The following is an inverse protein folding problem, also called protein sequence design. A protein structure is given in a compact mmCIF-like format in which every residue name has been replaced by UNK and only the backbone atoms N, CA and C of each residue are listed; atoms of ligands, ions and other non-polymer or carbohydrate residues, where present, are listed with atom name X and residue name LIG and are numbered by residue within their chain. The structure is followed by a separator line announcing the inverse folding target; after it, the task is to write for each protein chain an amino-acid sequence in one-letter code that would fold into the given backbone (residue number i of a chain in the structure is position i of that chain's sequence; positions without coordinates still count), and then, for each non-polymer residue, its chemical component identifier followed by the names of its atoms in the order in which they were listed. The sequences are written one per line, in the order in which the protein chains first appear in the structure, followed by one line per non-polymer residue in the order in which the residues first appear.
data_IF_247175006736
#
_entry.id   IF_247175006736
#
_cell.length_a   1.000
_cell.length_b   1.000
_cell.length_c   1.000
_cell.angle_alpha   90.00
_cell.angle_beta   90.00
_cell.angle_gamma   90.00
#
_symmetry.space_group_name_H-M   'P 1'
#
loop_
_entity.id
_entity.type
_entity.pdbx_description
1 polymer ?
#
# COMPACT_ATOMS: atom_id res chain seq x y z
N UNK A 1 0.81 -20.81 33.97
CA UNK A 1 1.08 -20.03 32.62
C UNK A 1 0.41 -19.25 32.38
N UNK A 2 0.59 -18.03 31.33
CA UNK A 2 0.19 -17.33 31.12
C UNK A 2 -1.17 -17.40 29.72
N UNK A 3 -1.80 -17.11 29.95
CA UNK A 3 -3.00 -18.04 28.36
C UNK A 3 -2.35 -17.25 27.30
N UNK A 4 -1.52 -18.13 26.09
CA UNK A 4 -1.50 -17.44 25.06
C UNK A 4 -2.78 -16.64 24.77
N UNK A 5 -1.90 -15.26 24.24
CA UNK A 5 -2.89 -14.44 23.42
C UNK A 5 -3.21 -14.27 22.14
N UNK A 6 -4.74 -14.15 21.79
CA UNK A 6 -5.23 -14.60 20.43
C UNK A 6 -5.48 -13.63 20.18
N UNK A 7 -5.23 -13.33 18.70
CA UNK A 7 -5.22 -11.83 17.40
C UNK A 7 -5.87 -12.37 16.59
N UNK A 8 -7.42 -12.02 16.07
CA UNK A 8 -7.87 -12.05 14.89
C UNK A 8 -7.41 -11.10 13.52
N UNK A 9 -6.82 -10.89 12.63
CA UNK A 9 -6.89 -10.32 11.36
C UNK A 9 -7.57 -10.40 10.50
N UNK A 10 -8.77 -9.36 10.28
CA UNK A 10 -9.58 -9.51 9.16
C UNK A 10 -8.93 -9.04 7.92
N UNK A 11 -9.09 -9.30 6.83
CA UNK A 11 -8.17 -8.67 5.60
C UNK A 11 -8.69 -9.20 4.42
N UNK A 12 -9.21 -8.99 3.16
CA UNK A 12 -9.07 -9.82 1.76
C UNK A 12 -9.49 -8.71 0.90
N UNK A 13 -9.63 -9.10 -0.01
CA UNK A 13 -10.07 -8.83 -1.61
C UNK A 13 -8.91 -8.62 -2.31
N UNK A 14 -7.62 -7.65 -2.45
CA UNK A 14 -6.80 -7.23 -2.71
C UNK A 14 -5.39 -7.51 -2.05
N UNK A 15 -4.43 -7.26 -2.43
CA UNK A 15 -3.02 -7.46 -1.85
C UNK A 15 -2.34 -6.07 -1.25
N UNK A 16 -3.04 -5.38 -1.61
CA UNK A 16 -2.83 -3.95 -0.33
C UNK A 16 -3.69 -4.02 0.96
N UNK A 17 -4.54 -4.72 0.94
CA UNK A 17 -4.98 -5.32 2.44
C UNK A 17 -4.34 -6.27 3.21
N UNK A 18 -3.54 -7.29 2.40
CA UNK A 18 -3.34 -8.86 2.70
C UNK A 18 -1.68 -8.47 2.96
N UNK A 19 -1.13 -7.74 2.18
CA UNK A 19 0.72 -7.45 2.87
C UNK A 19 0.48 -6.92 3.87
N UNK A 20 0.04 -5.82 4.18
CA UNK A 20 0.19 -5.29 5.48
C UNK A 20 -0.36 -5.97 6.88
N UNK A 21 -1.14 -6.71 6.22
CA UNK A 21 -2.50 -8.26 7.48
C UNK A 21 -1.13 -9.04 7.71
N UNK A 22 -0.49 -9.68 6.69
CA UNK A 22 0.48 -10.44 6.49
C UNK A 22 1.97 -9.68 7.55
N UNK A 23 2.22 -8.83 7.48
CA UNK A 23 3.30 -8.34 8.32
C UNK A 23 3.16 -7.95 9.91
N UNK A 24 1.68 -7.55 9.94
CA UNK A 24 1.14 -7.95 11.58
C UNK A 24 1.31 -8.92 11.78
N UNK A 25 0.89 -10.06 10.78
CA UNK A 25 0.74 -11.69 11.41
C UNK A 25 2.01 -12.07 12.07
N UNK A 26 2.97 -11.77 10.72
CA UNK A 26 4.59 -12.39 11.10
C UNK A 26 4.99 -11.70 12.68
N UNK A 27 4.97 -10.71 12.50
CA UNK A 27 5.61 -9.79 13.82
C UNK A 27 4.99 -10.29 15.58
N UNK A 28 3.24 -10.57 15.16
CA UNK A 28 2.43 -10.78 16.03
C UNK A 28 2.59 -12.81 16.80
N UNK A 29 3.08 -13.42 15.77
CA UNK A 29 3.31 -14.04 16.07
C UNK A 29 4.90 -14.49 16.50
N UNK A 30 6.02 -13.99 15.98
CA UNK A 30 7.21 -13.41 16.76
C UNK A 30 6.95 -13.28 18.27
N UNK A 31 6.14 -12.53 18.72
CA UNK A 31 5.73 -11.90 19.84
C UNK A 31 5.04 -13.02 20.39
N UNK A 32 4.90 -14.60 20.08
CA UNK A 32 4.07 -15.80 20.99
C UNK A 32 2.79 -15.40 20.93
N UNK A 33 1.90 -14.51 19.79
CA UNK A 33 0.86 -14.84 20.16
C UNK A 33 0.29 -16.00 19.19
N UNK A 34 -1.17 -16.09 19.09
CA UNK A 34 -1.76 -17.11 18.11
C UNK A 34 -2.60 -16.14 17.32
N UNK A 35 -1.97 -16.32 16.04
CA UNK A 35 -2.83 -15.79 14.87
C UNK A 35 -3.98 -16.21 14.45
N UNK A 36 -5.15 -15.49 14.15
CA UNK A 36 -6.03 -16.42 12.85
C UNK A 36 -6.40 -14.97 11.86
N UNK A 37 -6.30 -15.89 10.44
CA UNK A 37 -6.68 -14.54 9.87
C UNK A 37 -8.27 -14.96 9.16
N UNK A 38 -9.02 -13.74 9.27
CA UNK A 38 -10.38 -14.05 8.70
C UNK A 38 -10.71 -13.35 7.35
N UNK A 39 -10.44 -14.15 6.41
CA UNK A 39 -10.91 -13.61 4.63
C UNK A 39 -12.21 -14.20 3.93
N UNK A 40 -11.99 -13.96 2.71
CA UNK A 40 -12.61 -14.12 1.73
C UNK A 40 -11.84 -15.25 0.76
N UNK A 41 -12.47 -15.90 -0.41
CA UNK A 41 -12.06 -16.70 -1.17
C UNK A 41 -11.00 -16.35 -1.92
N UNK A 42 -11.05 -14.89 -1.97
CA UNK A 42 -10.23 -14.14 -3.04
C UNK A 42 -8.78 -14.04 -2.57
N UNK A 43 -9.00 -13.12 -1.19
CA UNK A 43 -8.21 -13.31 0.29
C UNK A 43 -7.17 -14.24 0.54
N UNK A 44 -7.94 -15.27 0.60
CA UNK A 44 -6.96 -17.21 0.37
C UNK A 44 -6.03 -16.96 -0.53
N UNK A 45 -6.15 -16.55 -1.91
CA UNK A 45 -5.33 -16.50 -2.79
C UNK A 45 -3.94 -16.01 -2.37
N UNK A 46 -3.74 -14.94 -1.87
CA UNK A 46 -2.65 -14.03 -0.79
C UNK A 46 -2.33 -14.63 0.14
N UNK A 47 -2.88 -15.54 0.98
CA UNK A 47 -2.99 -16.40 2.16
C UNK A 47 -1.67 -17.20 1.99
N UNK A 48 -1.04 -17.89 0.96
CA UNK A 48 0.30 -18.18 1.08
C UNK A 48 1.56 -17.88 1.38
N UNK A 49 1.32 -16.05 1.41
CA UNK A 49 2.74 -15.69 2.10
C UNK A 49 2.49 -15.47 3.60
N UNK A 50 1.32 -15.90 3.98
CA UNK A 50 1.15 -15.51 5.85
C UNK A 50 1.68 -17.06 6.28
N UNK A 51 2.39 -17.09 7.75
CA UNK A 51 3.02 -18.13 8.06
C UNK A 51 2.71 -19.27 8.37
N UNK A 52 3.00 -20.40 8.28
CA UNK A 52 2.45 -21.85 8.40
C UNK A 52 1.40 -21.74 9.91
N UNK A 53 1.77 -20.70 10.71
CA UNK A 53 1.04 -21.06 12.10
C UNK A 53 0.01 -20.15 12.58
N UNK A 54 -0.25 -19.42 11.33
CA UNK A 54 -1.69 -18.66 10.90
C UNK A 54 -2.95 -19.41 11.19
N UNK A 55 -3.93 -19.54 11.29
CA UNK A 55 -4.76 -20.03 11.09
C UNK A 55 -5.76 -19.51 10.05
N UNK A 56 -6.47 -19.96 9.25
CA UNK A 56 -6.73 -19.01 8.27
C UNK A 56 -8.56 -19.65 7.96
N UNK A 57 -9.31 -18.53 8.35
CA UNK A 57 -10.90 -18.85 8.27
C UNK A 57 -11.64 -17.94 6.89
N UNK A 58 -11.74 -19.11 6.10
CA UNK A 58 -12.84 -18.70 5.27
C UNK A 58 -14.03 -18.07 5.57
N UNK A 59 -14.42 -16.78 5.08
CA UNK A 59 -15.41 -16.51 5.44
C UNK A 59 -16.34 -16.01 3.77
N UNK A 60 -17.94 -16.54 3.84
CA UNK A 60 -18.35 -16.23 2.50
C UNK A 60 -18.75 -14.69 2.89
N UNK A 61 -17.92 -14.03 2.17
CA UNK A 61 -18.38 -12.36 2.12
C UNK A 61 -18.39 -12.05 0.77
N UNK A 62 -19.85 -11.71 0.88
CA UNK A 62 -20.84 -11.13 -0.42
C UNK A 62 -20.29 -9.79 -0.63
N UNK A 63 -19.38 -9.51 -2.21
CA UNK A 63 -19.04 -8.62 -2.89
C UNK A 63 -20.49 -7.97 -3.52
N UNK A 64 -20.49 -6.94 -2.62
CA UNK A 64 -21.75 -5.91 -3.44
C UNK A 64 -21.85 -5.03 -4.53
N UNK A 65 -20.48 -5.64 -5.34
CA UNK A 65 -19.68 -4.82 -6.80
C UNK A 65 -19.75 -6.22 -7.86
N UNK A 66 -19.46 -7.14 -7.90
CA UNK A 66 -19.50 -8.33 -8.58
C UNK A 66 -20.43 -9.10 -8.91
N UNK A 67 -21.70 -9.10 -9.67
CA UNK A 67 -22.75 -10.29 -9.41
C UNK A 67 -24.01 -9.75 -10.18
N UNK A 68 -24.96 -10.37 -10.65
CA UNK A 68 -26.45 -10.41 -10.98
C UNK A 68 -27.22 -9.76 -10.22
N UNK A 69 -28.28 -9.72 -10.43
CA UNK A 69 -29.56 -9.44 -9.69
C UNK A 69 -29.73 -10.28 -8.41
N UNK A 70 -29.40 -11.69 -8.63
CA UNK A 70 -29.96 -12.71 -7.66
C UNK A 70 -28.34 -12.87 -6.62
N UNK A 71 -26.85 -12.60 -6.77
CA UNK A 71 -26.06 -11.85 -6.17
C UNK A 71 -26.24 -10.67 -5.28
N UNK A 72 -26.76 -9.33 -5.78
CA UNK A 72 -27.20 -8.46 -4.85
C UNK A 72 -28.86 -8.50 -3.86
N UNK A 73 -29.38 -10.09 -4.56
CA UNK A 73 -30.18 -9.74 -3.63
C UNK A 73 -29.70 -11.01 -2.29
N UNK A 74 -29.06 -12.14 -2.89
CA UNK A 74 -28.37 -12.80 -2.22
C UNK A 74 -27.49 -12.33 -1.01
N UNK A 75 -26.75 -11.03 -1.27
CA UNK A 75 -25.47 -10.18 -0.32
C UNK A 75 -26.25 -10.03 1.45
N UNK A 76 -26.94 -9.50 1.16
CA UNK A 76 -27.10 -9.15 3.03
C UNK A 76 -27.51 -10.49 3.37
N UNK A 77 -27.97 -11.16 3.00
CA UNK A 77 -28.09 -12.52 3.96
C UNK A 77 -26.50 -13.48 4.28
N UNK A 78 -25.90 -13.79 2.99
CA UNK A 78 -24.93 -14.06 3.14
C UNK A 78 -23.43 -13.00 3.91
N UNK A 79 -24.17 -12.03 4.71
CA UNK A 79 -23.08 -11.15 5.35
C UNK A 79 -23.70 -11.11 6.85
N UNK A 80 -24.95 -11.58 7.08
CA UNK A 80 -25.61 -11.29 8.15
C UNK A 80 -25.22 -12.99 8.55
N UNK A 81 -25.54 -14.10 8.01
CA UNK A 81 -24.65 -15.45 8.22
C UNK A 81 -22.92 -15.09 8.47
N UNK A 82 -22.45 -14.80 7.71
CA UNK A 82 -21.13 -14.27 7.76
C UNK A 82 -20.38 -13.70 8.80
N UNK A 83 -21.25 -12.84 9.86
CA UNK A 83 -21.78 -11.80 11.07
C UNK A 83 -22.21 -13.13 12.50
N UNK A 84 -23.14 -13.97 12.07
CA UNK A 84 -23.39 -14.89 13.07
C UNK A 84 -22.96 -15.90 13.18
N UNK A 85 -21.39 -16.21 12.24
CA UNK A 85 -20.71 -17.34 12.22
C UNK A 85 -19.32 -16.87 12.78
N UNK A 86 -19.28 -15.77 12.68
CA UNK A 86 -17.74 -14.65 13.59
C UNK A 86 -18.10 -14.55 14.72
N UNK A 87 -19.40 -14.31 14.81
CA UNK A 87 -19.84 -13.83 16.57
C UNK A 87 -19.61 -15.44 17.42
N UNK A 88 -20.10 -16.21 16.47
CA UNK A 88 -20.39 -17.83 17.46
C UNK A 88 -18.82 -18.17 17.61
N UNK A 89 -18.00 -18.28 17.07
CA UNK A 89 -15.98 -17.93 16.24
C UNK A 89 -15.86 -17.35 17.98
N UNK A 90 -16.07 -16.23 17.99
CA UNK A 90 -15.77 -15.25 18.98
C UNK A 90 -16.11 -15.58 20.09
N UNK A 91 -17.56 -15.77 20.08
CA UNK A 91 -17.92 -16.40 21.65
C UNK A 91 -17.32 -18.15 22.23
N UNK A 92 -17.30 -18.88 21.16
CA UNK A 92 -16.22 -19.58 21.66
C UNK A 92 -14.87 -19.67 22.17
N UNK A 93 -14.25 -18.95 21.52
CA UNK A 93 -12.54 -18.94 21.88
C UNK A 93 -12.32 -17.02 21.17
N UNK A 94 -12.75 -16.19 22.43
CA UNK A 94 -12.48 -15.20 22.75
C UNK A 94 -11.52 -14.43 22.02
N UNK A 95 -11.12 -14.03 21.50
CA UNK A 95 -9.96 -13.03 20.82
C UNK A 95 -9.45 -11.97 21.92
N UNK A 96 -8.10 -11.61 22.25
CA UNK A 96 -7.98 -10.61 22.95
C UNK A 96 -8.21 -9.04 21.84
N UNK A 97 -8.11 -9.23 20.92
CA UNK A 97 -7.81 -7.96 19.86
C UNK A 97 -8.65 -8.44 18.50
N UNK A 98 -9.22 -8.00 17.51
CA UNK A 98 -9.27 -8.06 16.47
C UNK A 98 -9.15 -6.45 15.56
N UNK A 99 -8.03 -6.93 14.46
CA UNK A 99 -7.66 -6.08 13.54
C UNK A 99 -8.59 -5.82 12.32
N UNK A 100 -8.91 -4.97 11.62
CA UNK A 100 -9.52 -4.88 10.46
C UNK A 100 -8.51 -4.36 9.86
N UNK A 101 -8.37 -4.65 8.11
CA UNK A 101 -7.28 -4.24 7.31
C UNK A 101 -8.07 -3.71 6.01
N UNK A 102 -9.62 -3.61 6.28
CA UNK A 102 -10.39 -3.15 5.12
C UNK A 102 -10.91 -4.31 4.16
N UNK A 103 -11.58 -3.76 3.14
CA UNK A 103 -12.49 -4.81 2.69
C UNK A 103 -13.57 -5.62 2.87
N UNK A 104 -14.36 -5.97 2.16
CA UNK A 104 -15.74 -6.80 2.24
C UNK A 104 -15.56 -7.82 3.29
N UNK A 105 -14.46 -8.22 2.95
CA UNK A 105 -14.22 -9.50 4.05
C UNK A 105 -14.32 -8.93 5.61
N UNK A 106 -13.45 -8.12 5.79
CA UNK A 106 -13.64 -7.53 7.10
C UNK A 106 -14.48 -7.56 7.71
N UNK A 107 -15.66 -7.03 7.36
CA UNK A 107 -16.89 -6.94 7.63
C UNK A 107 -17.14 -7.67 8.81
N UNK A 108 -17.59 -8.99 8.81
CA UNK A 108 -18.29 -10.01 9.67
C UNK A 108 -17.56 -10.17 10.83
N UNK A 109 -16.00 -10.11 10.53
CA UNK A 109 -15.33 -10.55 11.86
C UNK A 109 -15.11 -8.82 12.46
N UNK A 110 -15.53 -7.89 12.10
CA UNK A 110 -15.45 -6.57 12.59
C UNK A 110 -16.57 -6.58 13.18
N UNK A 111 -17.85 -6.61 12.90
CA UNK A 111 -19.26 -6.80 13.13
C UNK A 111 -19.47 -7.63 14.84
N UNK A 112 -18.44 -8.84 14.55
CA UNK A 112 -18.79 -9.86 15.86
C UNK A 112 -18.11 -9.01 16.38
N UNK A 113 -16.84 -8.31 16.04
CA UNK A 113 -16.05 -7.80 17.25
C UNK A 113 -16.85 -6.52 18.19
N UNK A 114 -17.70 -5.86 17.57
CA UNK A 114 -18.51 -4.93 18.23
C UNK A 114 -19.31 -5.34 18.81
N UNK A 115 -20.35 -6.77 18.38
CA UNK A 115 -21.63 -7.04 18.93
C UNK A 115 -20.88 -7.62 20.63
N UNK A 116 -19.58 -8.64 20.47
CA UNK A 116 -18.87 -9.22 21.80
C UNK A 116 -18.19 -8.49 22.15
N UNK A 117 -18.24 -7.16 21.94
CA UNK A 117 -17.48 -6.41 22.88
C UNK A 117 -15.71 -6.44 23.02
N UNK A 118 -15.51 -6.95 21.48
CA UNK A 118 -14.02 -7.69 22.02
C UNK A 118 -12.87 -6.12 21.40
N UNK A 119 -12.12 -5.63 21.87
CA UNK A 119 -10.92 -4.54 21.56
C UNK A 119 -10.59 -5.24 19.88
N UNK A 120 -10.72 -3.67 19.43
CA UNK A 120 -10.90 -3.44 17.90
C UNK A 120 -10.21 -2.03 17.51
N UNK A 121 -9.26 -2.80 16.21
CA UNK A 121 -8.92 -1.94 15.41
C UNK A 121 -8.90 -1.70 14.07
N UNK A 122 -8.82 -0.68 13.47
CA UNK A 122 -8.52 -0.17 12.17
C UNK A 122 -7.18 -0.49 11.53
N UNK A 123 -6.97 -0.49 10.79
CA UNK A 123 -5.74 -0.35 9.92
C UNK A 123 -6.30 0.03 8.51
N UNK A 124 -5.79 1.45 8.07
CA UNK A 124 -6.26 1.86 6.88
C UNK A 124 -5.32 2.73 6.08
N UNK A 125 -4.58 1.55 4.74
CA UNK A 125 -3.40 1.84 3.90
C UNK A 125 -3.46 2.94 3.67
N UNK A 126 -4.31 3.86 2.82
CA UNK A 126 -4.90 4.73 1.93
C UNK A 126 -5.18 6.11 2.84
N UNK A 127 -4.78 7.12 2.20
CA UNK A 127 -5.05 8.40 2.84
C UNK A 127 -6.74 8.60 3.09
N UNK A 128 -7.45 8.21 2.29
CA UNK A 128 -9.39 7.91 2.61
C UNK A 128 -9.67 6.67 2.91
N UNK A 129 -10.49 6.48 3.80
CA UNK A 129 -10.99 5.35 4.75
C UNK A 129 -11.75 4.77 3.61
N UNK A 130 -11.52 3.21 3.35
CA UNK A 130 -12.17 2.28 2.56
C UNK A 130 -14.01 2.74 3.53
N UNK A 131 -14.80 1.81 2.53
CA UNK A 131 -15.79 1.84 2.87
C UNK A 131 -16.49 1.12 3.91
N UNK A 132 -15.81 -0.28 4.64
CA UNK A 132 -15.69 -0.98 5.72
C UNK A 132 -15.10 -0.15 6.79
N UNK A 133 -13.98 0.20 6.10
CA UNK A 133 -13.16 1.05 7.47
C UNK A 133 -14.01 2.33 8.03
N UNK A 134 -14.54 2.92 6.83
CA UNK A 134 -15.24 4.39 7.25
C UNK A 134 -16.72 4.40 8.36
N UNK A 135 -17.32 2.19 7.70
CA UNK A 135 -18.54 2.17 8.60
C UNK A 135 -18.06 1.94 9.96
N UNK A 136 -17.52 1.67 10.27
CA UNK A 136 -16.40 1.18 11.70
C UNK A 136 -15.97 2.35 12.47
N UNK A 137 -15.23 3.60 11.31
CA UNK A 137 -14.50 4.03 12.28
C UNK A 137 -14.68 4.77 13.45
N UNK A 138 -15.98 5.36 13.92
CA UNK A 138 -16.42 5.36 15.35
C UNK A 138 -16.84 4.26 16.64
N UNK A 139 -16.45 3.10 16.07
CA UNK A 139 -17.03 2.29 16.36
C UNK A 139 -15.85 1.01 16.69
N UNK A 140 -14.66 1.50 16.63
CA UNK A 140 -13.32 0.69 17.14
C UNK A 140 -12.81 1.76 18.29
N UNK A 141 -11.55 0.86 18.71
CA UNK A 141 -10.92 1.98 20.40
C UNK A 141 -9.58 2.32 19.61
N UNK A 142 -9.01 1.81 18.44
CA UNK A 142 -8.07 2.48 17.85
C UNK A 142 -8.42 2.58 15.88
N UNK A 143 -7.53 3.20 15.35
CA UNK A 143 -7.43 3.72 14.33
C UNK A 143 -5.62 3.70 13.73
N UNK A 144 -5.32 3.11 13.27
CA UNK A 144 -3.82 3.04 12.87
C UNK A 144 -4.37 3.62 10.82
N UNK A 145 -3.39 4.99 11.02
CA UNK A 145 -3.42 4.93 9.23
C UNK A 145 -1.56 4.60 9.29
N UNK A 146 -1.93 4.18 7.51
CA UNK A 146 -0.59 3.86 6.68
C UNK A 146 -0.45 4.87 6.01
N UNK A 147 -1.03 6.03 5.75
CA UNK A 147 -0.90 7.36 5.19
C UNK A 147 -0.96 8.21 5.74
N UNK A 148 -0.44 9.56 5.65
CA UNK A 148 -0.78 10.45 6.64
C UNK A 148 -0.51 11.73 5.68
N UNK A 149 -1.73 13.15 5.98
CA UNK A 149 -2.87 13.03 6.22
C UNK A 149 -3.90 11.86 6.11
N UNK A 150 -4.88 11.71 6.39
CA UNK A 150 -5.98 10.79 6.15
C UNK A 150 -7.62 11.37 5.91
N UNK A 151 -8.29 11.08 5.45
CA UNK A 151 -9.46 11.58 5.37
C UNK A 151 -10.28 11.23 6.61
N UNK A 152 -10.13 11.39 7.79
CA UNK A 152 -11.60 10.73 9.05
C UNK A 152 -12.54 11.70 8.88
N UNK A 153 -13.37 10.70 9.23
CA UNK A 153 -14.69 11.39 9.65
C UNK A 153 -14.45 12.13 11.20
N UNK A 154 -15.25 13.36 10.95
CA UNK A 154 -14.96 14.43 11.96
C UNK A 154 -15.35 14.40 13.85
N UNK A 155 -14.67 14.38 14.96
CA UNK A 155 -13.90 13.99 15.80
C UNK A 155 -13.76 12.38 16.18
N UNK A 156 -13.05 11.58 14.99
CA UNK A 156 -12.77 10.74 15.11
C UNK A 156 -11.03 10.65 14.96
N UNK A 157 -9.96 10.68 15.74
CA UNK A 157 -8.69 10.37 15.83
C UNK A 157 -8.29 9.33 15.25
N UNK A 158 -6.83 9.64 15.09
CA UNK A 158 -6.26 7.54 14.66
C UNK A 158 -4.29 8.37 14.84
N UNK A 159 -3.58 7.04 14.61
CA UNK A 159 -2.44 7.21 14.77
C UNK A 159 -1.71 7.27 13.36
N UNK A 160 -0.68 8.16 13.06
CA UNK A 160 0.34 7.56 12.08
C UNK A 160 0.92 6.79 11.88
N UNK A 161 0.97 5.17 11.59
CA UNK A 161 2.30 3.84 11.88
C UNK A 161 2.96 3.96 10.38
N UNK A 162 2.24 4.66 9.77
CA UNK A 162 2.79 4.16 8.10
C UNK A 162 2.39 2.73 7.51
N UNK A 163 2.48 2.37 6.41
CA UNK A 163 1.60 1.07 5.88
C UNK A 163 3.12 -0.08 6.15
N UNK A 164 3.20 -1.13 6.91
CA UNK A 164 4.22 -2.29 6.28
C UNK A 164 4.56 -2.30 5.64
N UNK A 165 6.06 -2.73 5.24
CA UNK A 165 6.26 -2.46 3.52
C UNK A 165 7.23 -4.27 3.63
N UNK A 166 7.98 -4.91 2.71
CA UNK A 166 8.19 -6.41 2.51
C UNK A 166 9.63 -5.65 3.07
N UNK A 167 9.94 -7.23 3.60
CA UNK A 167 10.77 -7.37 4.38
C UNK A 167 12.35 -7.29 3.41
N UNK A 168 12.19 -7.57 1.85
CA UNK A 168 13.06 -6.76 0.91
C UNK A 168 13.46 -5.22 1.00
N UNK A 169 12.46 -4.62 1.70
CA UNK A 169 12.53 -2.74 1.70
C UNK A 169 13.24 -2.49 2.27
N UNK A 170 12.84 -3.59 3.81
CA UNK A 170 13.32 -3.14 5.16
C UNK A 170 14.92 -3.38 5.35
N UNK A 171 15.21 -4.32 4.52
CA UNK A 171 16.92 -4.52 4.35
C UNK A 171 17.50 -3.54 3.89
N UNK A 172 16.86 -2.81 2.83
CA UNK A 172 17.80 -1.35 1.73
C UNK A 172 17.14 -0.27 2.29
N UNK A 173 16.79 0.20 3.27
CA UNK A 173 16.02 1.31 3.88
C UNK A 173 17.52 2.20 4.75
N UNK A 174 18.43 1.43 4.54
CA UNK A 174 19.76 2.46 4.70
C UNK A 174 20.36 2.51 3.56
N UNK A 175 19.75 2.34 2.25
CA UNK A 175 20.82 2.70 1.63
C UNK A 175 20.83 3.67 0.73
N UNK A 176 22.04 4.64 0.81
CA UNK A 176 21.99 6.09 -0.02
C UNK A 176 21.74 6.60 -1.14
N UNK A 177 20.46 7.57 -1.02
CA UNK A 177 20.64 8.43 -2.20
C UNK A 177 21.52 8.66 -2.93
N UNK A 178 21.70 8.23 -4.17
CA UNK A 178 23.15 9.06 -5.20
C UNK A 178 22.45 10.25 -5.75
N UNK A 179 22.78 11.49 -5.74
CA UNK A 179 21.89 12.73 -6.41
C UNK A 179 22.27 12.06 -7.59
N UNK A 180 21.80 12.45 -9.22
CA UNK A 180 21.78 12.68 -10.35
C UNK A 180 22.98 13.48 -10.81
N UNK A 181 23.83 13.50 -11.66
CA UNK A 181 25.14 13.54 -12.12
C UNK A 181 25.44 13.36 -13.42
N UNK A 182 26.98 13.69 -13.59
CA UNK A 182 27.41 13.54 -15.08
C UNK A 182 28.11 11.78 -15.01
N UNK A 183 26.80 11.70 -15.06
CA UNK A 183 27.42 9.89 -14.61
C UNK A 183 25.70 8.82 -15.23
N UNK A 184 26.14 7.55 -14.78
CA UNK A 184 24.64 6.69 -15.48
C UNK A 184 23.66 7.22 -14.48
N UNK A 185 22.61 7.51 -15.06
CA UNK A 185 21.41 7.78 -13.93
C UNK A 185 20.28 6.46 -14.01
N UNK A 186 19.49 6.04 -12.85
CA UNK A 186 18.49 5.15 -13.12
C UNK A 186 17.15 6.16 -13.01
N UNK A 187 15.87 5.57 -14.24
CA UNK A 187 15.04 6.06 -13.87
C UNK A 187 13.59 5.13 -13.74
N UNK A 188 13.52 4.89 -12.82
CA UNK A 188 12.63 3.75 -12.52
C UNK A 188 10.81 4.17 -12.86
N UNK A 189 10.04 3.09 -13.17
CA UNK A 189 8.66 3.55 -14.09
C UNK A 189 7.82 2.30 -13.68
N UNK A 190 7.24 2.31 -12.62
CA UNK A 190 5.82 1.30 -12.45
C UNK A 190 4.93 2.65 -12.04
N UNK A 191 3.89 1.09 -13.29
CA UNK A 191 2.40 1.39 -12.74
C UNK A 191 1.99 0.70 -11.82
N UNK A 192 2.03 -0.20 -10.49
CA UNK A 192 1.64 -1.13 -9.73
C UNK A 192 0.96 -2.34 -10.01
N UNK A 193 0.35 -3.53 -9.23
CA UNK A 193 0.47 -4.72 -9.38
C UNK A 193 -0.36 -4.73 -11.02
N UNK A 194 -0.76 -4.17 -11.72
CA UNK A 194 -1.73 -3.96 -13.04
C UNK A 194 -1.29 -3.39 -13.95
N UNK A 195 0.04 -2.48 -13.82
CA UNK A 195 0.54 -2.18 -15.00
C UNK A 195 -0.38 -0.44 -15.04
N UNK A 196 0.21 0.44 -15.74
CA UNK A 196 -0.39 1.59 -16.10
C UNK A 196 -0.47 2.10 -17.68
N UNK A 197 -1.01 2.06 -18.57
CA UNK A 197 -1.14 2.33 -20.29
C UNK A 197 -0.76 3.40 -19.74
N UNK A 198 -1.31 4.76 -18.98
CA UNK A 198 -0.72 6.08 -19.66
C UNK A 198 0.57 6.02 -19.28
N UNK A 199 1.45 5.63 -18.53
CA UNK A 199 2.59 5.60 -18.27
C UNK A 199 3.59 5.15 -19.62
N UNK A 200 3.13 3.68 -20.18
CA UNK A 200 3.63 3.49 -20.96
C UNK A 200 3.41 4.05 -22.31
N UNK A 201 1.96 5.24 -22.24
CA UNK A 201 2.26 5.54 -23.14
C UNK A 201 2.79 6.80 -23.67
N UNK A 202 2.71 7.54 -22.25
CA UNK A 202 3.22 8.72 -22.14
C UNK A 202 4.85 9.26 -21.81
N UNK A 203 5.29 8.74 -21.06
CA UNK A 203 6.94 8.43 -20.84
C UNK A 203 8.20 8.35 -21.75
N UNK A 204 7.98 7.05 -22.79
CA UNK A 204 8.30 7.27 -23.87
C UNK A 204 8.74 8.66 -24.67
N UNK A 205 7.82 9.23 -24.46
CA UNK A 205 7.62 10.50 -25.81
C UNK A 205 8.21 11.27 -24.65
N UNK A 206 8.14 11.26 -23.35
CA UNK A 206 8.71 12.52 -22.95
C UNK A 206 10.46 12.16 -22.17
N UNK A 207 10.91 10.98 -22.51
CA UNK A 207 12.17 10.80 -22.69
C UNK A 207 13.07 11.30 -23.98
N UNK A 208 12.33 11.33 -25.02
CA UNK A 208 12.72 11.59 -26.19
C UNK A 208 12.50 13.02 -26.82
N UNK A 209 11.78 13.69 -25.68
CA UNK A 209 11.91 15.37 -25.22
C UNK A 209 12.99 15.71 -24.58
N UNK A 210 14.03 15.03 -23.72
CA UNK A 210 14.82 15.11 -22.90
C UNK A 210 16.27 15.87 -23.54
N UNK A 211 17.04 16.57 -23.12
CA UNK A 211 18.41 17.17 -23.47
C UNK A 211 19.37 15.92 -23.86
N UNK A 212 20.26 16.19 -24.86
CA UNK A 212 21.08 14.90 -25.52
C UNK A 212 21.90 14.35 -24.25
N UNK A 213 22.33 15.65 -23.46
CA UNK A 213 22.89 15.59 -22.12
C UNK A 213 22.85 14.57 -20.88
N UNK A 214 21.19 14.77 -21.24
CA UNK A 214 20.84 13.67 -19.97
C UNK A 214 20.36 12.49 -20.65
N UNK A 215 20.29 12.32 -21.56
CA UNK A 215 19.83 11.29 -22.21
C UNK A 215 20.97 10.31 -22.44
N UNK A 216 22.17 10.38 -22.95
CA UNK A 216 23.13 9.64 -22.93
C UNK A 216 24.04 9.04 -21.77
N UNK A 217 23.48 9.73 -20.45
CA UNK A 217 23.54 8.99 -19.19
C UNK A 217 22.01 7.97 -18.32
N UNK A 218 21.16 8.41 -19.11
CA UNK A 218 19.98 7.63 -18.53
C UNK A 218 19.79 6.13 -18.53
N UNK A 219 19.12 5.76 -18.18
CA UNK A 219 19.05 3.69 -17.81
C UNK A 219 17.78 3.42 -17.69
N UNK A 220 16.72 3.27 -18.06
CA UNK A 220 15.49 3.03 -17.48
C UNK A 220 15.10 1.47 -17.31
N UNK A 221 13.78 1.48 -16.17
CA UNK A 221 13.56 0.58 -15.89
C UNK A 221 11.71 0.92 -16.17
N UNK A 222 11.12 0.20 -17.07
CA UNK A 222 10.01 0.49 -16.91
C UNK A 222 8.49 -0.60 -16.94
N UNK A 223 8.01 -1.12 -16.23
CA UNK A 223 6.91 -1.33 -16.04
C UNK A 223 5.77 -1.31 -16.91
N UNK A 224 6.06 -2.00 -17.95
CA UNK A 224 4.45 -1.83 -19.01
C UNK A 224 3.86 -3.00 -18.74
N UNK A 225 2.85 -3.13 -19.30
CA UNK A 225 1.52 -4.36 -19.45
C UNK A 225 2.04 -4.50 -20.69
N UNK A 226 1.97 -5.90 -20.53
CA UNK A 226 1.69 -7.59 -21.83
C UNK A 226 1.36 -6.53 -22.87
N UNK A 227 0.56 -6.12 -23.06
CA UNK A 227 -0.31 -5.22 -24.69
C UNK A 227 0.77 -4.26 -24.50
N UNK A 228 1.49 -3.43 -24.09
CA UNK A 228 1.85 -2.32 -24.11
C UNK A 228 3.39 -2.20 -24.11
N UNK A 229 4.49 -3.72 -23.71
CA UNK A 229 5.66 -3.71 -23.47
C UNK A 229 6.69 -4.05 -24.70
N UNK A 230 6.34 -4.43 -25.65
CA UNK A 230 7.09 -4.51 -27.44
C UNK A 230 6.94 -2.75 -27.65
N UNK A 231 5.66 -2.06 -27.64
CA UNK A 231 5.67 -0.80 -28.30
C UNK A 231 6.81 -0.20 -27.56
N UNK A 232 6.40 -0.06 -26.11
CA UNK A 232 7.62 0.81 -25.22
C UNK A 232 8.83 0.66 -25.40
N UNK A 233 9.34 -1.44 -25.80
CA UNK A 233 10.78 -1.35 -25.92
C UNK A 233 11.49 -0.88 -27.39
N UNK A 234 10.09 -0.69 -27.78
CA UNK A 234 10.86 -0.22 -29.20
C UNK A 234 10.96 0.96 -29.34
N UNK A 235 10.03 1.71 -28.75
CA UNK A 235 10.39 3.25 -28.44
C UNK A 235 11.52 3.70 -27.87
N UNK A 236 11.99 2.66 -26.84
CA UNK A 236 13.28 3.23 -26.16
C UNK A 236 14.46 2.99 -27.55
N UNK A 237 14.45 2.13 -28.03
CA UNK A 237 15.39 1.47 -28.96
C UNK A 237 15.50 2.51 -30.13
N UNK A 238 14.44 3.18 -30.39
CA UNK A 238 14.21 4.31 -31.37
C UNK A 238 15.22 5.74 -31.05
N UNK A 239 15.10 6.03 -29.65
CA UNK A 239 15.65 7.07 -29.37
C UNK A 239 16.81 6.89 -28.78
N UNK A 240 17.61 5.49 -28.77
CA UNK A 240 18.84 5.23 -28.16
C UNK A 240 19.23 4.85 -26.99
N UNK A 241 18.21 5.25 -25.67
CA UNK A 241 18.26 5.16 -24.62
C UNK A 241 17.64 3.62 -24.03
N UNK A 242 19.28 2.99 -23.19
CA UNK A 242 19.11 1.79 -22.72
C UNK A 242 17.77 1.48 -21.96
N UNK A 243 17.06 0.59 -21.73
CA UNK A 243 15.56 0.17 -21.15
C UNK A 243 15.32 -0.90 -21.01
N UNK A 244 15.36 -1.89 -19.82
CA UNK A 244 14.93 -2.86 -19.15
C UNK A 244 13.38 -2.81 -19.03
N UNK A 245 12.34 -3.31 -20.03
CA UNK A 245 11.15 -3.39 -20.21
C UNK A 245 10.15 -4.41 -19.81
N UNK A 246 9.68 -4.93 -18.73
CA UNK A 246 9.16 -5.80 -18.72
C UNK A 246 7.82 -5.71 -17.86
N UNK A 247 7.00 -6.79 -17.91
CA UNK A 247 5.74 -7.31 -17.56
C UNK A 247 5.51 -6.73 -15.48
N UNK A 248 6.38 -6.89 -15.31
CA UNK A 248 6.30 -7.43 -13.47
C UNK A 248 8.00 -7.37 -13.23
N UNK A 249 8.52 -6.66 -12.24
CA UNK A 249 9.72 -6.54 -11.59
C UNK A 249 10.08 -7.47 -10.35
N UNK A 250 10.05 -8.67 -10.28
CA UNK A 250 10.71 -9.54 -8.92
C UNK A 250 10.97 -8.69 -8.01
N UNK A 251 12.25 -7.69 -8.72
CA UNK A 251 13.46 -6.90 -7.98
C UNK A 251 12.95 -5.29 -7.68
N UNK A 252 12.18 -4.85 -7.38
CA UNK A 252 11.74 -4.00 -7.26
C UNK A 252 12.16 -3.13 -6.40
N UNK A 253 12.45 -3.41 -5.27
CA UNK A 253 13.20 -2.71 -4.18
C UNK A 253 14.93 -2.60 -4.78
N UNK A 254 15.38 -3.66 -5.26
CA UNK A 254 16.97 -3.05 -5.49
C UNK A 254 16.57 -1.78 -6.61
N UNK A 255 15.78 -2.14 -7.13
CA UNK A 255 15.75 -1.20 -8.87
C UNK A 255 15.56 0.52 -7.83
N UNK A 256 14.83 0.34 -7.27
CA UNK A 256 14.74 1.84 -6.21
C UNK A 256 15.38 2.14 -5.18
N UNK A 257 16.45 0.99 -4.74
CA UNK A 257 17.99 1.31 -4.49
C UNK A 257 18.47 2.53 -5.38
N UNK A 258 19.09 1.99 -6.79
CA UNK A 258 19.70 2.63 -7.91
C UNK A 258 18.92 3.84 -8.58
N UNK A 259 17.44 3.93 -8.47
CA UNK A 259 17.04 5.23 -9.15
C UNK A 259 17.33 6.31 -8.15
N UNK A 260 17.41 7.16 -9.15
CA UNK A 260 17.53 8.67 -9.02
C UNK A 260 16.36 9.27 -9.28
N UNK A 261 15.41 8.82 -9.99
CA UNK A 261 13.93 9.07 -9.61
C UNK A 261 13.15 8.07 -10.23
N UNK A 262 11.96 8.38 -9.63
CA UNK A 262 10.96 7.40 -10.01
C UNK A 262 9.69 7.70 -10.19
N UNK A 263 8.80 7.18 -11.12
CA UNK A 263 7.69 7.83 -11.83
C UNK A 263 6.67 6.54 -11.76
N UNK A 264 5.40 6.38 -10.82
CA UNK A 264 4.59 6.00 -10.33
C UNK A 264 3.14 6.45 -10.17
N UNK A 265 2.60 5.25 -10.20
CA UNK A 265 0.91 5.19 -9.49
C UNK A 265 1.65 5.31 -7.98
N UNK A 266 0.15 6.16 -7.85
CA UNK A 266 0.20 6.43 -6.05
C UNK A 266 0.22 5.26 -4.85
N UNK A 267 -0.69 4.42 -5.82
CA UNK A 267 -0.94 3.65 -4.19
C UNK A 267 -0.02 3.22 -3.06
N UNK A 268 -0.88 3.13 -2.06
CA UNK A 268 -0.05 2.81 -0.92
C UNK A 268 0.92 2.60 -0.64
N UNK A 269 1.26 1.32 -1.19
CA UNK A 269 2.11 0.43 -1.09
C UNK A 269 3.72 0.91 -2.01
N UNK A 270 3.29 1.54 -2.80
CA UNK A 270 3.94 1.91 -3.84
C UNK A 270 5.03 3.18 -3.23
N UNK A 271 4.05 4.35 -2.17
CA UNK A 271 4.28 5.37 -1.50
C UNK A 271 4.94 4.97 -0.58
N UNK A 272 4.84 3.54 0.35
CA UNK A 272 5.35 3.08 1.38
C UNK A 272 6.60 2.66 0.68
N UNK A 273 6.90 1.75 -0.26
CA UNK A 273 8.29 1.29 -0.22
C UNK A 273 9.15 2.72 -1.16
N UNK A 274 9.01 3.67 -1.57
CA UNK A 274 9.09 4.34 -2.38
C UNK A 274 10.01 5.45 -0.99
N UNK A 275 9.23 5.92 -0.17
CA UNK A 275 9.48 6.74 1.10
C UNK A 275 10.08 5.99 1.70
N UNK A 276 10.23 4.48 2.07
CA UNK A 276 10.98 3.76 3.23
C UNK A 276 12.80 4.28 2.41
N UNK A 277 12.56 3.85 1.43
CA UNK A 277 13.63 3.71 0.32
C UNK A 277 14.62 5.48 0.50
N UNK A 278 13.38 6.31 0.42
CA UNK A 278 13.98 7.45 0.44
C UNK A 278 14.22 7.95 -0.99
N UNK A 279 13.43 8.34 -1.94
CA UNK A 279 13.89 8.08 -3.35
C UNK A 279 13.00 9.40 -3.84
N UNK A 280 13.24 10.44 -4.54
CA UNK A 280 12.46 11.69 -5.41
C UNK A 280 11.30 10.72 -6.56
N UNK A 281 10.39 11.03 -6.37
CA UNK A 281 9.17 10.80 -7.03
C UNK A 281 8.54 11.88 -7.66
N UNK A 282 7.89 11.64 -8.77
CA UNK A 282 6.71 11.87 -9.86
C UNK A 282 5.83 10.73 -9.77
N UNK A 283 4.54 11.07 -8.73
CA UNK A 283 2.80 10.35 -8.81
C UNK A 283 2.35 11.08 -9.64
N UNK A 284 1.85 10.22 -10.66
CA UNK A 284 0.50 9.92 -11.30
C UNK A 284 -0.74 9.42 -10.69
N UNK A 285 -1.56 9.75 -10.16
CA UNK A 285 -2.65 9.13 -9.62
C UNK A 285 -3.58 8.27 -10.84
N UNK A 286 -4.09 7.30 -10.21
CA UNK A 286 -4.94 6.65 -11.11
C UNK A 286 -6.23 7.53 -11.27
N UNK A 287 -6.83 7.99 -12.30
CA UNK A 287 -7.85 9.07 -12.38
C UNK A 287 -9.27 8.64 -11.73
N UNK A 288 -9.31 6.87 -12.53
CA UNK A 288 -10.67 6.12 -11.80
C UNK A 288 -10.61 5.55 -10.68
N UNK A 289 -9.30 5.86 -9.54
CA UNK A 289 -9.25 5.21 -8.35
C UNK A 289 -10.57 5.90 -7.30
N UNK A 290 -10.98 4.72 -6.79
CA UNK A 290 -11.81 4.80 -5.69
C UNK A 290 -12.07 6.03 -4.70
N UNK A 291 -12.73 6.85 -4.67
CA UNK A 291 -12.89 7.91 -3.59
C UNK A 291 -11.54 9.28 -3.84
N UNK A 292 -11.12 8.77 -4.95
CA UNK A 292 -9.25 9.45 -5.31
C UNK A 292 -8.17 8.98 -4.54
N UNK A 293 -8.27 8.05 -3.95
CA UNK A 293 -7.36 7.29 -2.86
C UNK A 293 -6.00 7.49 -3.27
N UNK A 294 -5.62 7.70 -4.50
CA UNK A 294 -4.41 7.91 -5.24
C UNK A 294 -3.64 9.14 -4.90
N UNK A 295 -5.06 10.37 -5.23
CA UNK A 295 -4.05 11.72 -4.93
C UNK A 295 -3.77 11.68 -3.69
N UNK A 296 -4.68 11.16 -2.41
CA UNK A 296 -4.71 11.63 -1.08
C UNK A 296 -3.55 10.26 -0.54
N UNK A 297 -2.85 9.28 -1.22
CA UNK A 297 -2.17 9.02 -1.17
C UNK A 297 -0.52 9.64 -1.04
N UNK A 298 -0.82 10.68 -2.21
CA UNK A 298 0.58 11.19 -2.58
C UNK A 298 1.09 12.30 -1.85
N UNK A 299 -0.35 13.33 -1.22
CA UNK A 299 -0.71 14.23 -0.16
C UNK A 299 0.87 14.22 0.87
N UNK A 300 0.76 13.33 1.40
CA UNK A 300 2.38 13.32 2.83
C UNK A 300 3.40 13.57 1.91
N UNK A 301 3.95 12.53 0.97
CA UNK A 301 5.38 12.91 0.48
C UNK A 301 5.48 13.94 -0.49
N UNK A 302 4.40 14.40 -0.78
CA UNK A 302 4.16 16.04 -1.13
C UNK A 302 4.25 17.48 -0.31
N UNK A 303 3.65 17.19 0.61
CA UNK A 303 3.74 18.28 1.57
C UNK A 303 5.11 18.27 2.56
N UNK A 304 5.62 17.14 2.81
CA UNK A 304 7.19 16.96 2.75
C UNK A 304 8.10 17.83 1.66
N UNK A 305 7.93 17.98 0.40
CA UNK A 305 9.24 17.96 -0.20
C UNK A 305 9.57 16.94 -1.16
N UNK A 306 9.49 15.68 -0.92
CA UNK A 306 9.53 14.11 -1.15
C UNK A 306 9.55 13.82 -2.89
N UNK A 307 8.21 14.59 -3.38
CA UNK A 307 7.65 13.85 -4.57
C UNK A 307 6.69 15.33 -4.66
N UNK A 308 6.37 15.12 -6.20
CA UNK A 308 5.85 15.74 -7.55
C UNK A 308 4.44 14.84 -8.06
N UNK A 309 3.61 15.61 -8.13
CA UNK A 309 2.11 15.05 -8.23
C UNK A 309 2.18 15.97 -9.70
N UNK A 310 1.14 15.02 -10.83
CA UNK A 310 0.86 15.76 -12.20
C UNK A 310 -0.58 14.35 -11.92
N UNK A 311 -1.61 15.18 -12.41
CA UNK A 311 -3.17 14.45 -12.27
C UNK A 311 -2.80 13.77 -13.81
N UNK A 312 -3.10 12.56 -13.91
CA UNK A 312 -3.34 11.67 -15.15
C UNK A 312 -4.01 12.83 -16.22
N UNK A 313 -4.79 13.43 -16.12
CA UNK A 313 -5.66 14.45 -16.91
C UNK A 313 -4.76 15.61 -17.36
N UNK A 314 -3.87 15.81 -17.06
CA UNK A 314 -2.77 16.98 -17.13
C UNK A 314 -1.67 16.67 -17.37
N UNK A 315 -1.11 14.78 -17.66
CA UNK A 315 -0.20 14.20 -17.44
C UNK A 315 0.42 14.28 -19.13
N UNK A 316 1.24 15.30 -19.85
CA UNK A 316 1.61 15.44 -20.73
C UNK A 316 3.29 15.27 -21.23
N UNK A 317 3.56 14.60 -22.79
CA UNK A 317 4.78 14.41 -22.40
C UNK A 317 5.94 15.34 -22.04
N UNK A 318 5.34 16.75 -22.82
CA UNK A 318 6.36 17.64 -22.26
C UNK A 318 6.49 18.35 -20.98
N UNK A 319 5.32 18.17 -20.37
CA UNK A 319 5.33 18.65 -18.90
C UNK A 319 5.99 17.48 -18.08
N UNK A 320 5.80 16.21 -18.59
CA UNK A 320 6.47 15.37 -17.75
C UNK A 320 7.82 15.77 -18.10
N UNK A 321 8.35 15.97 -19.34
CA UNK A 321 9.54 15.75 -20.16
C UNK A 321 10.75 17.16 -18.91
N UNK A 322 9.69 18.05 -18.66
CA UNK A 322 10.38 19.34 -17.83
C UNK A 322 10.33 19.29 -16.67
N UNK A 323 10.02 18.24 -15.62
CA UNK A 323 9.75 18.19 -14.06
C UNK A 323 10.75 16.27 -14.18
N UNK A 324 11.14 15.52 -15.10
CA UNK A 324 12.08 15.08 -15.22
C UNK A 324 13.77 15.82 -15.35
N UNK A 325 13.49 16.59 -16.02
CA UNK A 325 14.75 17.54 -16.10
C UNK A 325 15.38 18.31 -15.44
N UNK A 326 14.26 18.99 -15.08
CA UNK A 326 14.03 19.82 -13.54
C UNK A 326 14.92 18.95 -12.40
N UNK A 327 14.61 17.46 -12.00
CA UNK A 327 14.89 17.20 -10.87
C UNK A 327 16.41 16.32 -11.24
N UNK A 328 16.49 15.95 -12.56
CA UNK A 328 17.77 15.08 -12.72
C UNK A 328 18.97 16.79 -12.98
N UNK A 329 18.83 17.69 -13.12
CA UNK A 329 19.63 18.62 -13.53
C UNK A 329 20.20 19.46 -12.26
N UNK A 330 19.25 19.15 -10.87
CA UNK A 330 19.19 19.93 -9.96
C UNK A 330 19.74 18.90 -8.59
N UNK A 331 20.83 18.23 -8.67
CA UNK A 331 21.57 17.47 -7.75
C UNK A 331 20.78 17.99 -6.39
N UNK A 332 21.10 18.55 -6.06
CA UNK A 332 21.28 19.31 -4.14
C UNK A 332 19.40 18.95 -4.68
N UNK A 333 18.57 19.42 -5.20
CA UNK A 333 17.49 19.73 -4.74
C UNK A 333 16.73 18.23 -4.84
N UNK A 334 17.70 17.43 -5.77
CA UNK A 334 16.73 15.47 -5.52
C UNK A 334 17.22 15.28 -4.18
N UNK A 335 18.68 15.66 -3.84
CA UNK A 335 18.69 14.79 -2.67
C UNK A 335 18.28 15.61 -1.25
N UNK A 336 17.24 16.81 -1.27
CA UNK A 336 16.69 17.06 -0.62
C UNK A 336 14.95 16.32 -0.09
N UNK A 337 14.58 16.08 -1.93
CA UNK A 337 13.17 15.66 -2.12
C UNK A 337 13.92 13.91 -1.22
N UNK A 338 15.37 13.63 -1.72
CA UNK A 338 15.33 12.02 -1.28
C UNK A 338 15.01 11.85 0.44
N UNK A 339 15.80 12.88 1.25
CA UNK A 339 15.61 12.91 2.23
C UNK A 339 13.96 13.30 2.60
N UNK A 340 13.97 13.99 2.14
CA UNK A 340 12.34 14.37 2.93
C UNK A 340 11.52 13.26 2.32
N UNK A 341 11.56 12.74 1.21
CA UNK A 341 10.69 11.37 1.42
C UNK A 341 11.16 9.94 2.77
N UNK A 342 12.29 9.78 2.84
CA UNK A 342 12.66 8.99 3.49
C UNK A 342 12.21 9.62 5.03
N UNK A 343 12.11 10.84 5.26
CA UNK A 343 11.86 11.48 6.86
C UNK A 343 10.30 10.77 6.59
N UNK A 344 9.33 10.86 5.85
CA UNK A 344 7.71 10.74 5.60
C UNK A 344 7.85 9.39 5.61
N UNK A 345 8.58 8.69 5.18
CA UNK A 345 8.70 6.54 5.36
C UNK A 345 8.46 6.17 6.89
N UNK A 346 7.91 5.20 6.86
CA UNK A 346 7.79 4.31 8.18
C UNK A 346 8.34 3.46 8.20
N UNK A 347 9.91 2.74 7.85
CA UNK A 347 10.25 1.36 8.66
C UNK A 347 9.65 0.62 9.47
N UNK A 348 9.44 1.49 10.70
CA UNK A 348 8.67 0.87 12.02
C UNK A 348 7.24 0.48 11.92
N UNK A 349 7.02 0.88 10.72
CA UNK A 349 5.23 0.59 10.36
C UNK A 349 4.54 -0.62 11.62
N UNK A 350 5.06 -1.54 11.05
CA UNK A 350 4.99 -3.02 11.59
C UNK A 350 5.45 -3.23 12.97
N UNK A 351 6.06 -2.81 13.48
CA UNK A 351 6.22 -2.34 14.72
C UNK A 351 4.88 -1.95 15.66
N UNK A 352 4.90 -0.63 15.21
CA UNK A 352 4.06 0.14 15.26
C UNK A 352 2.68 0.09 16.03
N UNK A 353 2.09 -1.08 14.51
CA UNK A 353 1.09 -1.49 14.70
C UNK A 353 1.02 -2.76 15.96
N UNK A 354 2.21 -3.39 16.32
CA UNK A 354 1.69 -4.82 17.20
C UNK A 354 2.44 -4.04 18.87
N UNK A 355 2.50 -2.80 18.92
CA UNK A 355 2.34 -2.03 19.57
C UNK A 355 0.97 -1.33 20.24
N UNK A 356 0.24 -0.97 18.95
CA UNK A 356 -1.51 -0.87 19.20
C UNK A 356 -2.04 -1.97 19.82
N UNK A 357 -1.70 -3.09 19.05
CA UNK A 357 -2.45 -4.47 19.30
C UNK A 357 -2.18 -5.17 21.16
N UNK A 358 -0.89 -4.64 21.23
CA UNK A 358 -0.51 -4.97 22.81
C UNK A 358 -1.25 -4.08 23.64
N UNK A 359 -1.40 -2.85 23.45
CA UNK A 359 -1.71 -1.72 24.65
C UNK A 359 -3.41 -2.06 24.55
N UNK A 360 -4.54 -2.18 23.45
CA UNK A 360 -5.83 -2.92 23.31
C UNK A 360 -5.67 -4.26 23.94
N UNK A 361 -5.02 -5.05 24.11
CA UNK A 361 -4.91 -6.47 24.96
C UNK A 361 -5.20 -6.30 26.11
N UNK A 362 -4.27 -5.27 26.67
CA UNK A 362 -4.12 -4.80 28.23
C UNK A 362 -4.68 -3.78 28.84
N UNK A 363 -5.31 -2.99 27.81
CA UNK A 363 -6.58 -2.15 28.25
C UNK A 363 -7.89 -2.78 29.24
N UNK A 364 -7.78 -3.66 28.21
CA UNK A 364 -8.74 -4.89 28.81
C UNK A 364 -9.06 -5.59 30.22
N UNK A 365 -7.31 -4.98 31.05
CA UNK A 365 -6.85 -5.58 32.35
C UNK A 365 -7.79 -4.38 33.41
N UNK A 366 -8.09 -3.07 33.02
CA UNK A 366 -8.01 -2.07 33.93
C UNK A 366 -9.32 -2.21 34.07
N UNK A 367 -10.81 -2.40 33.61
CA UNK A 367 -12.17 -1.93 33.75
C UNK A 367 -12.10 -3.61 33.72
N UNK A 368 -12.49 -3.78 34.99
CA UNK A 368 -13.33 -5.04 35.84
C UNK A 368 -13.92 -4.54 37.16
#
# INVERSE_FOLDING_TARGET
MSKTKLLVIAAGGTGGHMFPAQALAENMLAAGWHVRLSTDARGARFAGGFPDATAIDVVDSASFGRGGLRAKLSAPYSLLMGVLKATFAMLRQRPDVVVGFGGYPAFPAMAAAWITRTPRMLHEQNGVLGKVNRLFARHVDQIACGTWPTDLPKGVEATFTGNPVRKAVLERDSAQYIAPGDYPMSLLVIGGSQGAGILSEVVPGAIALLPPDILRHLRISHQARPEDQETVRTWYQQIGVPADVETFFDDVPARLVDAQLVISRSGASSVADISVIGRPAIFVPLATAIRDEQTANAQGPLKAGGAVLIREEELTALDLARRIETILRDGPGALKMAAAAKKYGKPEAAESLVLLVEELAIGKGGHK
#
